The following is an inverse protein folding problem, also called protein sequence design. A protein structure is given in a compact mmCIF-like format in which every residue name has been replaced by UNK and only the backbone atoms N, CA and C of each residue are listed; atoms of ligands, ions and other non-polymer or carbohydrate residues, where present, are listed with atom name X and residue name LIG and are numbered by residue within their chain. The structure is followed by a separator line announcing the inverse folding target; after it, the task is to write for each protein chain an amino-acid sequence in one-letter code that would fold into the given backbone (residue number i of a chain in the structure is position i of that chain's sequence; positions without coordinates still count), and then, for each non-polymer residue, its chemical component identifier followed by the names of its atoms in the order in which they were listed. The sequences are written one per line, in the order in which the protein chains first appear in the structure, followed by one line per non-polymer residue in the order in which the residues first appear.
data_IF_599124411301
#
_entry.id   IF_599124411301
#
_cell.length_a   1.000
_cell.length_b   1.000
_cell.length_c   1.000
_cell.angle_alpha   90.00
_cell.angle_beta   90.00
_cell.angle_gamma   90.00
#
_symmetry.space_group_name_H-M   'P 1'
#
loop_
_entity.id
_entity.type
_entity.pdbx_description
1 polymer ?
#
# COMPACT_ATOMS: atom_id res chain seq x y z
N UNK A 1 -4.04 -40.18 1.20
CA UNK A 1 -3.11 -39.13 2.18
C UNK A 1 -2.44 -39.08 1.32
N UNK A 2 -1.78 -38.06 0.72
CA UNK A 2 -0.77 -37.40 -0.48
C UNK A 2 0.36 -37.12 0.62
N UNK A 3 1.24 -38.28 1.17
CA UNK A 3 2.57 -38.09 2.22
C UNK A 3 3.03 -37.30 1.68
N UNK A 4 3.27 -36.99 0.14
CA UNK A 4 4.14 -35.88 -0.64
C UNK A 4 3.96 -34.27 -0.36
N UNK A 5 2.68 -34.16 0.20
CA UNK A 5 2.11 -32.70 0.19
C UNK A 5 2.24 -32.04 1.66
N UNK A 6 2.24 -33.36 2.19
CA UNK A 6 2.01 -32.90 4.01
C UNK A 6 3.71 -32.54 4.40
N UNK A 7 5.10 -33.57 3.64
CA UNK A 7 6.04 -32.92 3.92
C UNK A 7 6.62 -31.57 3.21
N UNK A 8 5.71 -31.01 2.27
CA UNK A 8 6.09 -30.34 1.76
C UNK A 8 5.49 -28.91 2.42
N UNK A 9 4.18 -28.83 2.67
CA UNK A 9 3.97 -27.93 3.37
C UNK A 9 4.54 -27.67 4.95
N UNK A 10 5.12 -28.83 5.48
CA UNK A 10 6.09 -28.64 7.05
C UNK A 10 7.39 -27.79 6.66
N UNK A 11 7.37 -27.99 5.53
CA UNK A 11 8.81 -27.26 4.65
C UNK A 11 8.85 -25.65 4.71
N UNK A 12 7.53 -25.67 4.11
CA UNK A 12 7.07 -23.81 4.27
C UNK A 12 6.67 -23.06 5.21
N UNK A 13 6.01 -23.82 5.97
CA UNK A 13 4.94 -23.49 6.88
C UNK A 13 5.78 -22.48 7.82
N UNK A 14 7.32 -22.74 8.63
CA UNK A 14 8.09 -21.50 9.18
C UNK A 14 8.00 -20.37 8.38
N UNK A 15 8.41 -20.66 7.15
CA UNK A 15 8.12 -19.25 5.56
C UNK A 15 6.78 -18.09 5.61
N UNK A 16 5.66 -19.21 5.70
CA UNK A 16 4.50 -18.72 6.02
C UNK A 16 4.30 -17.90 7.32
N UNK A 17 4.54 -18.65 8.10
CA UNK A 17 4.37 -18.26 9.78
C UNK A 17 5.18 -16.33 9.32
N UNK A 18 6.58 -16.66 9.21
CA UNK A 18 7.14 -15.35 9.32
C UNK A 18 6.64 -14.40 8.45
N UNK A 19 6.54 -14.84 7.09
CA UNK A 19 5.56 -13.65 6.43
C UNK A 19 3.91 -12.99 6.88
N UNK A 20 3.22 -14.20 7.39
CA UNK A 20 2.15 -13.85 8.92
C UNK A 20 2.56 -13.07 9.83
N UNK A 21 3.73 -13.57 10.39
CA UNK A 21 4.44 -12.02 11.24
C UNK A 21 4.81 -10.56 10.96
N UNK A 22 5.34 -11.00 9.42
CA UNK A 22 5.46 -9.88 8.94
C UNK A 22 4.39 -8.51 8.55
N UNK A 23 3.30 -9.13 8.16
CA UNK A 23 1.86 -9.00 7.67
C UNK A 23 1.12 -8.26 8.93
N UNK A 24 1.50 -8.97 10.29
CA UNK A 24 0.70 -8.29 11.68
C UNK A 24 1.62 -6.97 11.90
N UNK A 25 2.94 -7.10 11.18
CA UNK A 25 4.27 -5.76 12.05
C UNK A 25 4.11 -4.55 11.26
N UNK A 26 3.58 -4.94 9.72
CA UNK A 26 3.15 -3.67 8.54
C UNK A 26 2.11 -2.91 8.91
N UNK A 27 1.17 -4.40 8.84
CA UNK A 27 -0.58 -3.85 8.63
C UNK A 27 -0.69 -2.29 8.99
N UNK A 28 0.34 -1.92 10.35
CA UNK A 28 0.16 -0.47 10.61
C UNK A 28 0.18 0.88 9.33
N UNK A 29 1.57 0.28 8.44
CA UNK A 29 1.95 1.50 7.19
C UNK A 29 1.94 0.86 6.50
N UNK A 30 1.60 1.67 5.43
CA UNK A 30 2.35 1.65 3.70
C UNK A 30 3.44 1.65 3.57
N UNK A 31 4.18 0.69 3.88
CA UNK A 31 5.33 0.66 3.81
C UNK A 31 5.82 -0.28 2.33
N UNK A 32 4.86 0.20 1.70
CA UNK A 32 5.13 0.23 0.14
C UNK A 32 5.86 -1.85 -0.13
N UNK A 33 5.97 -2.26 1.27
CA UNK A 33 6.47 -3.82 0.79
C UNK A 33 5.19 -5.02 0.33
N UNK A 34 5.90 -5.83 -0.62
CA UNK A 34 5.08 -6.99 -0.79
C UNK A 34 5.17 -7.85 -0.75
N UNK A 35 3.69 -8.26 -0.02
CA UNK A 35 3.70 -9.36 0.78
C UNK A 35 2.37 -10.16 -0.37
N UNK A 36 2.98 -11.84 -0.30
CA UNK A 36 2.25 -12.90 -0.95
C UNK A 36 0.62 -13.16 -0.01
N UNK A 37 -0.76 -12.81 -1.00
CA UNK A 37 -1.51 -13.02 -0.39
C UNK A 37 -2.29 -13.73 -1.36
N UNK A 38 -3.64 -14.68 -1.20
CA UNK A 38 -4.63 -15.22 -2.29
C UNK A 38 -5.78 -14.12 -1.96
N UNK A 39 -6.12 -13.03 -2.87
CA UNK A 39 -7.07 -12.11 -2.62
C UNK A 39 -8.51 -12.36 -3.13
N UNK A 40 -9.54 -12.63 -2.67
CA UNK A 40 -10.73 -13.02 -3.05
C UNK A 40 -11.50 -12.00 -3.84
N UNK A 41 -11.73 -11.81 -4.81
CA UNK A 41 -12.45 -10.68 -5.41
C UNK A 41 -13.93 -11.24 -6.31
N UNK A 42 -14.58 -10.76 -6.23
CA UNK A 42 -16.12 -11.07 -6.80
C UNK A 42 -17.56 -9.85 -6.83
N UNK A 43 -18.11 -9.71 -7.36
CA UNK A 43 -19.43 -9.01 -7.30
C UNK A 43 -20.17 -9.64 -5.63
N UNK A 44 -21.23 -8.62 -5.74
CA UNK A 44 -22.06 -8.69 -4.74
C UNK A 44 -22.54 -10.08 -4.96
N UNK A 45 -23.38 -11.02 -4.05
CA UNK A 45 -24.36 -12.46 -4.39
C UNK A 45 -23.42 -13.59 -4.96
N UNK A 46 -21.52 -13.16 -5.88
CA UNK A 46 -21.20 -14.00 -6.27
C UNK A 46 -20.20 -15.58 -5.79
N UNK A 47 -21.28 -15.14 -4.11
CA UNK A 47 -20.83 -16.44 -3.40
C UNK A 47 -19.30 -16.60 -3.28
N UNK A 48 -18.44 -15.65 -3.07
CA UNK A 48 -17.46 -15.46 -2.14
C UNK A 48 -17.13 -15.91 -0.48
N UNK A 49 -18.35 -15.76 0.15
CA UNK A 49 -18.51 -16.05 1.62
C UNK A 49 -18.91 -17.15 1.76
N UNK A 50 -19.66 -18.24 1.05
CA UNK A 50 -20.02 -19.01 0.84
C UNK A 50 -18.67 -20.05 0.41
N UNK A 51 -18.12 -19.92 -0.49
CA UNK A 51 -16.79 -20.06 -1.08
C UNK A 51 -15.39 -20.34 -0.02
N UNK A 52 -15.44 -19.30 1.38
CA UNK A 52 -14.77 -19.20 2.02
C UNK A 52 -14.99 -19.78 3.32
N UNK A 53 -16.23 -20.20 3.34
CA UNK A 53 -17.00 -21.24 4.44
C UNK A 53 -16.25 -22.79 3.83
N UNK A 54 -16.23 -23.18 2.44
CA UNK A 54 -15.77 -24.01 1.87
C UNK A 54 -14.40 -24.45 2.39
N UNK A 55 -13.66 -23.10 1.95
CA UNK A 55 -12.57 -23.53 2.42
C UNK A 55 -12.02 -23.70 3.83
N UNK A 56 -11.86 -22.73 4.84
CA UNK A 56 -12.01 -22.04 5.77
C UNK A 56 -12.80 -23.40 6.81
N UNK A 57 -13.80 -24.24 6.43
CA UNK A 57 -14.53 -25.00 7.19
C UNK A 57 -15.35 -24.28 8.47
N UNK A 58 -15.25 -22.56 8.62
CA UNK A 58 -16.13 -22.04 9.53
C UNK A 58 -17.20 -21.20 8.99
N UNK A 59 -18.51 -20.75 9.45
CA UNK A 59 -19.34 -20.10 9.16
C UNK A 59 -19.20 -18.63 9.46
N UNK A 60 -19.18 -17.94 8.11
CA UNK A 60 -19.26 -16.53 7.91
C UNK A 60 -19.95 -15.55 8.06
N UNK A 61 -20.70 -14.58 8.29
CA UNK A 61 -21.16 -13.64 8.12
C UNK A 61 -22.06 -13.89 6.91
N UNK A 62 -23.47 -13.74 6.98
CA UNK A 62 -24.39 -13.54 5.64
C UNK A 62 -25.58 -12.68 5.74
N UNK A 63 -25.66 -12.19 4.65
CA UNK A 63 -26.89 -11.58 4.82
C UNK A 63 -27.50 -10.99 3.61
N UNK A 64 -28.61 -9.77 3.36
CA UNK A 64 -29.02 -8.42 2.35
C UNK A 64 -27.69 -7.71 2.40
N UNK A 65 -27.42 -7.26 1.35
CA UNK A 65 -26.20 -5.97 1.25
C UNK A 65 -24.87 -6.24 1.55
N UNK A 66 -24.40 -5.68 1.79
CA UNK A 66 -22.82 -5.56 1.76
C UNK A 66 -22.67 -6.11 3.40
N UNK A 67 -21.90 -7.07 3.41
CA UNK A 67 -22.04 -7.76 4.52
C UNK A 67 -21.01 -8.04 4.98
N UNK A 68 -19.29 -8.01 4.30
CA UNK A 68 -18.40 -7.97 4.64
C UNK A 68 -17.86 -6.49 4.20
N UNK A 69 -17.75 -5.74 5.02
CA UNK A 69 -17.70 -4.02 5.57
C UNK A 69 -16.20 -3.98 5.53
N UNK A 70 -15.72 -4.46 6.57
CA UNK A 70 -13.76 -4.80 6.30
C UNK A 70 -12.75 -5.61 5.65
N UNK A 71 -12.01 -5.43 4.83
CA UNK A 71 -11.61 -6.99 5.15
C UNK A 71 -11.02 -8.04 5.98
N UNK A 72 -10.76 -9.20 5.51
CA UNK A 72 -11.20 -10.70 6.41
C UNK A 72 -10.02 -11.21 6.25
N UNK A 73 -8.68 -11.09 6.85
CA UNK A 73 -7.73 -12.22 6.80
C UNK A 73 -7.91 -13.29 7.50
N UNK A 74 -8.11 -14.56 6.30
CA UNK A 74 -8.37 -15.77 6.75
C UNK A 74 -6.89 -17.00 6.99
N UNK A 75 -6.37 -16.80 8.10
CA UNK A 75 -5.34 -17.95 8.14
C UNK A 75 -5.51 -19.42 8.07
N UNK A 76 -5.38 -20.13 7.24
CA UNK A 76 -5.29 -21.67 7.41
C UNK A 76 -4.69 -22.26 7.95
N UNK A 77 -4.46 -23.24 9.18
CA UNK A 77 -3.05 -23.82 9.52
C UNK A 77 -3.65 -25.47 9.34
N UNK A 78 -3.18 -26.01 8.73
CA UNK A 78 -3.36 -27.73 9.28
C UNK A 78 -2.46 -28.10 10.87
N UNK A 79 -3.89 -28.44 11.68
CA UNK A 79 -3.28 -29.21 12.79
C UNK A 79 -3.67 -29.86 13.52
N UNK A 80 -3.44 -31.14 14.23
CA UNK A 80 -3.90 -31.92 14.66
C UNK A 80 -4.99 -32.30 15.36
N UNK A 81 -5.24 -30.98 16.12
CA UNK A 81 -6.88 -30.25 16.86
C UNK A 81 -7.64 -30.04 15.76
N UNK A 82 -8.69 -30.20 15.60
CA UNK A 82 -9.75 -29.67 15.40
C UNK A 82 -10.36 -28.20 15.58
N UNK A 83 -10.78 -27.48 14.43
CA UNK A 83 -11.37 -25.88 14.72
C UNK A 83 -11.00 -25.07 15.86
N UNK A 84 -9.70 -24.81 15.76
CA UNK A 84 -8.87 -23.69 17.20
C UNK A 84 -8.84 -22.87 16.30
N UNK A 85 -9.26 -21.78 17.20
CA UNK A 85 -9.25 -20.25 16.26
C UNK A 85 -8.42 -19.28 17.08
N UNK A 86 -7.61 -18.55 16.88
CA UNK A 86 -7.26 -17.48 17.17
C UNK A 86 -7.65 -16.00 16.50
N UNK A 87 -7.79 -14.96 17.48
CA UNK A 87 -8.97 -13.73 16.71
C UNK A 87 -7.82 -12.53 17.62
N UNK A 88 -7.88 -11.04 16.68
CA UNK A 88 -7.25 -10.08 16.78
C UNK A 88 -6.74 -9.78 18.10
N UNK A 89 -5.62 -9.79 18.34
CA UNK A 89 -4.84 -8.93 19.93
C UNK A 89 -5.02 -10.48 21.08
N UNK A 90 -5.35 -11.24 20.48
CA UNK A 90 -5.28 -12.47 21.91
C UNK A 90 -3.74 -13.71 21.24
N UNK A 91 -2.93 -12.49 21.30
CA UNK A 91 -1.43 -13.57 20.94
C UNK A 91 -1.04 -14.72 21.74
N UNK A 92 -2.17 -14.85 22.89
CA UNK A 92 -2.03 -16.11 23.51
C UNK A 92 -2.23 -17.30 23.81
N UNK A 93 -3.92 -17.34 23.43
CA UNK A 93 -4.81 -18.32 23.60
C UNK A 93 -5.50 -18.98 22.71
N UNK A 94 -5.67 -20.26 21.47
CA UNK A 94 -6.43 -20.55 20.99
C UNK A 94 -8.23 -20.90 21.38
N UNK A 95 -8.77 -20.65 20.77
CA UNK A 95 -10.56 -21.14 21.31
C UNK A 95 -11.18 -21.91 20.45
N UNK A 96 -11.67 -22.87 21.68
CA UNK A 96 -12.40 -23.50 20.91
C UNK A 96 -13.64 -23.53 20.04
N UNK A 97 -13.99 -24.33 19.24
CA UNK A 97 -15.63 -23.96 18.68
C UNK A 97 -16.68 -23.72 19.96
N UNK A 98 -16.63 -24.16 21.17
CA UNK A 98 -17.56 -24.83 22.07
C UNK A 98 -17.57 -23.40 22.76
N UNK A 99 -16.49 -22.49 22.92
CA UNK A 99 -15.46 -21.22 24.00
C UNK A 99 -16.05 -20.14 22.81
N UNK A 100 -16.24 -20.15 21.38
CA UNK A 100 -16.22 -19.32 20.52
C UNK A 100 -17.54 -19.17 19.32
N UNK A 101 -18.16 -17.95 19.53
CA UNK A 101 -18.83 -17.80 18.51
C UNK A 101 -18.22 -16.41 17.92
N UNK A 102 -17.77 -17.28 16.27
CA UNK A 102 -16.89 -16.60 15.63
C UNK A 102 -18.07 -15.66 14.66
N UNK A 103 -19.05 -16.03 14.28
CA UNK A 103 -20.03 -14.71 13.08
C UNK A 103 -20.07 -13.66 14.59
N UNK A 104 -20.31 -13.93 15.72
CA UNK A 104 -20.40 -12.69 16.66
C UNK A 104 -19.21 -12.15 16.72
N UNK A 105 -18.42 -12.52 16.43
CA UNK A 105 -17.01 -12.08 16.98
C UNK A 105 -16.78 -10.82 15.38
N UNK A 106 -16.49 -11.63 14.70
CA UNK A 106 -16.70 -10.37 13.30
C UNK A 106 -17.26 -10.01 12.98
N UNK A 107 -18.99 -9.88 13.05
CA UNK A 107 -19.87 -9.07 13.47
C UNK A 107 -19.36 -8.23 14.76
N UNK A 108 -18.79 -7.94 15.90
CA UNK A 108 -18.77 -7.28 16.33
C UNK A 108 -17.40 -6.09 15.99
N UNK A 109 -16.26 -7.01 15.63
CA UNK A 109 -15.05 -6.34 15.56
C UNK A 109 -15.37 -5.66 13.88
N UNK A 110 -16.74 -5.51 13.00
CA UNK A 110 -16.46 -5.41 11.98
C UNK A 110 -17.56 -3.84 12.54
N UNK A 111 -18.08 -4.10 13.62
CA UNK A 111 -19.26 -2.45 14.29
C UNK A 111 -18.03 -2.15 14.93
N UNK A 112 -16.68 -2.46 15.80
CA UNK A 112 -15.72 -1.39 16.14
C UNK A 112 -15.04 -0.96 15.13
N UNK A 113 -14.48 -1.53 14.26
CA UNK A 113 -14.04 -0.76 12.63
C UNK A 113 -14.65 0.31 12.16
N UNK A 114 -15.97 -0.55 11.46
CA UNK A 114 -16.68 0.21 10.24
C UNK A 114 -17.93 1.31 11.00
N UNK A 115 -18.06 0.82 12.47
CA UNK A 115 -19.45 1.95 13.22
C UNK A 115 -20.47 1.27 12.33
N UNK A 116 -21.71 1.94 13.16
CA UNK A 116 -22.72 1.19 12.56
C UNK A 116 -23.30 1.79 11.48
N UNK A 117 -22.69 2.87 10.28
CA UNK A 117 -22.70 3.15 9.08
C UNK A 117 -22.55 1.88 8.00
N UNK A 118 -22.80 1.86 7.22
CA UNK A 118 -22.98 1.07 6.39
C UNK A 118 -21.47 0.99 4.81
N UNK A 119 -20.82 1.96 5.68
CA UNK A 119 -19.43 2.65 5.13
C UNK A 119 -17.90 0.65 4.92
N UNK A 120 -17.67 1.21 4.16
CA UNK A 120 -16.26 0.47 3.87
C UNK A 120 -15.14 0.47 4.64
N UNK A 121 -14.46 -0.10 5.27
CA UNK A 121 -13.07 0.75 5.92
C UNK A 121 -12.21 -0.36 5.78
N UNK A 122 -10.44 0.62 5.50
CA UNK A 122 -9.33 -0.33 5.23
C UNK A 122 -8.63 -1.40 6.41
N UNK A 123 -9.11 -1.08 7.45
CA UNK A 123 -8.85 -1.83 8.92
C UNK A 123 -9.00 -3.23 8.59
N UNK A 124 -8.22 -4.20 8.99
CA UNK A 124 -8.48 -5.63 8.91
C UNK A 124 -9.10 -6.41 10.10
N UNK A 125 -9.26 -7.55 9.85
CA UNK A 125 -9.78 -8.41 10.82
C UNK A 125 -8.81 -9.25 10.76
N UNK A 126 -8.59 -10.31 11.36
CA UNK A 126 -7.74 -11.31 11.38
C UNK A 126 -8.32 -12.23 11.93
N UNK A 127 -8.50 -13.79 11.55
CA UNK A 127 -9.13 -15.01 12.09
C UNK A 127 -8.03 -15.88 11.73
N UNK A 128 -7.36 -16.59 12.68
CA UNK A 128 -6.84 -18.05 12.45
C UNK A 128 -7.52 -19.42 12.69
N UNK A 129 -7.47 -20.48 11.86
CA UNK A 129 -8.01 -21.24 11.86
C UNK A 129 -7.09 -22.49 11.75
N UNK A 130 -7.09 -23.12 13.14
CA UNK A 130 -6.44 -24.54 12.67
C UNK A 130 -7.06 -25.96 12.90
N UNK A 131 -7.13 -26.36 11.67
CA UNK A 131 -7.90 -27.90 11.38
C UNK A 131 -6.91 -28.74 11.04
N UNK A 132 -7.32 -30.36 11.18
CA UNK A 132 -6.81 -31.20 10.28
C UNK A 132 -6.94 -31.11 8.93
N UNK A 133 -8.32 -30.50 9.02
CA UNK A 133 -8.60 -30.86 7.41
C UNK A 133 -8.48 -29.32 6.32
N UNK A 134 -7.99 -28.68 6.55
CA UNK A 134 -7.61 -27.54 5.98
C UNK A 134 -5.79 -27.78 5.39
N UNK A 135 -5.39 -27.02 4.49
CA UNK A 135 -3.90 -26.91 3.94
C UNK A 135 -3.51 -25.44 4.55
N UNK A 136 -2.46 -25.03 4.59
CA UNK A 136 -1.81 -24.14 5.04
C UNK A 136 -2.02 -23.07 3.94
N UNK A 137 -2.67 -21.89 4.13
CA UNK A 137 -2.86 -20.86 3.01
C UNK A 137 -3.74 -19.74 3.72
N UNK A 138 -3.02 -18.41 3.55
CA UNK A 138 -3.69 -17.18 3.84
C UNK A 138 -4.49 -16.74 2.94
N UNK A 139 -5.68 -16.45 2.90
CA UNK A 139 -6.68 -15.94 2.16
C UNK A 139 -7.41 -14.24 2.82
N UNK A 140 -7.44 -13.47 1.36
CA UNK A 140 -8.31 -11.91 2.18
C UNK A 140 -9.81 -11.83 1.46
N UNK A 141 -10.71 -11.97 2.09
CA UNK A 141 -11.67 -11.42 1.92
C UNK A 141 -12.21 -10.19 1.31
N UNK A 142 -12.83 -10.10 0.87
CA UNK A 142 -12.78 -8.44 0.21
C UNK A 142 -14.37 -8.12 -0.13
N UNK A 143 -14.81 -6.84 0.71
CA UNK A 143 -16.03 -6.57 0.38
C UNK A 143 -16.26 -6.84 -1.18
N UNK A 144 -17.79 -7.19 -1.52
CA UNK A 144 -18.22 -7.49 -2.72
C UNK A 144 -18.29 -6.29 -3.74
N UNK A 145 -18.76 -6.11 -5.29
CA UNK A 145 -18.56 -5.15 -5.97
C UNK A 145 -19.72 -5.12 -5.89
N UNK A 146 -20.30 -3.70 -5.15
CA UNK A 146 -21.91 -3.22 -4.93
C UNK A 146 -22.00 -1.80 -6.23
N UNK A 147 -22.76 -2.44 -7.05
CA UNK A 147 -23.26 -1.13 -8.43
C UNK A 147 -24.37 -0.61 -8.01
N UNK A 148 -25.19 -0.71 -7.01
CA UNK A 148 -25.98 -0.02 -6.88
C UNK A 148 -25.66 0.22 -5.13
N UNK A 149 -25.80 1.64 -4.49
CA UNK A 149 -26.56 1.58 -2.99
C UNK A 149 -27.56 1.32 -2.83
N UNK A 150 -27.88 0.30 -1.83
CA UNK A 150 -29.35 -0.20 -1.40
C UNK A 150 -29.11 -0.12 -0.27
N UNK A 151 -30.52 0.72 0.11
CA UNK A 151 -30.79 1.17 1.57
C UNK A 151 -29.96 2.61 1.75
N UNK A 152 -29.13 2.34 3.23
CA UNK A 152 -28.16 3.11 3.51
C UNK A 152 -27.37 3.44 3.62
N UNK A 153 -26.61 2.46 2.01
CA UNK A 153 -25.58 2.31 1.84
C UNK A 153 -25.16 4.31 1.09
N UNK A 154 -24.07 4.00 1.58
CA UNK A 154 -23.44 5.94 0.75
C UNK A 154 -23.29 5.94 -1.05
N UNK A 155 -23.33 6.78 -1.58
CA UNK A 155 -23.66 6.99 -2.89
C UNK A 155 -22.40 6.32 -3.63
N UNK A 156 -21.34 6.35 -3.24
CA UNK A 156 -20.02 6.11 -3.27
C UNK A 156 -19.44 4.70 -3.28
N UNK A 157 -20.52 3.93 -2.62
CA UNK A 157 -20.23 2.30 -2.13
C UNK A 157 -19.39 1.43 -3.31
N UNK A 158 -19.85 1.78 -4.27
CA UNK A 158 -19.18 1.07 -5.45
C UNK A 158 -17.65 1.90 -5.79
N UNK A 159 -17.60 2.90 -5.89
CA UNK A 159 -15.91 3.31 -5.64
C UNK A 159 -15.00 2.66 -4.77
N UNK A 160 -15.82 3.24 -3.48
CA UNK A 160 -14.80 2.36 -1.87
C UNK A 160 -14.80 1.31 -2.15
N UNK A 161 -15.55 0.22 -2.40
CA UNK A 161 -15.43 -1.34 -2.94
C UNK A 161 -14.34 -1.37 -4.04
N UNK A 162 -14.43 -0.75 -5.48
CA UNK A 162 -13.33 -1.10 -6.51
C UNK A 162 -12.04 -0.53 -6.25
N UNK A 163 -12.01 0.80 -5.14
CA UNK A 163 -10.61 1.37 -5.08
C UNK A 163 -10.09 0.33 -3.86
N UNK A 164 -10.75 0.33 -2.93
CA UNK A 164 -10.50 -1.29 -1.77
C UNK A 164 -9.72 -2.54 -2.22
N UNK A 165 -10.54 -2.95 -3.70
CA UNK A 165 -9.94 -3.89 -4.34
C UNK A 165 -8.52 -3.95 -4.57
N UNK A 166 -8.61 -2.43 -5.49
CA UNK A 166 -7.73 -2.21 -6.70
C UNK A 166 -6.10 -2.04 -5.33
N UNK A 167 -6.64 -1.58 -4.31
CA UNK A 167 -5.27 -1.62 -3.59
C UNK A 167 -4.79 -2.72 -3.12
N UNK A 168 -5.88 -3.91 -3.03
CA UNK A 168 -4.65 -5.14 -2.61
C UNK A 168 -4.68 -6.01 -4.10
N UNK A 169 -5.17 -6.12 -4.99
CA UNK A 169 -4.84 -6.88 -6.17
C UNK A 169 -3.55 -6.09 -6.88
N UNK A 170 -3.51 -5.08 -6.70
CA UNK A 170 -2.65 -4.35 -7.44
C UNK A 170 -0.86 -4.59 -7.43
N UNK A 171 -0.93 -5.37 -5.92
CA UNK A 171 0.57 -6.01 -5.58
C UNK A 171 0.74 -6.91 -6.27
N UNK A 172 1.81 -7.27 -7.05
CA UNK A 172 2.80 -8.17 -8.39
C UNK A 172 2.75 -9.56 -7.06
N UNK A 173 2.84 -9.54 -5.64
CA UNK A 173 2.80 -10.94 -4.69
C UNK A 173 1.77 -11.09 -4.32
N UNK A 174 0.14 -10.60 -4.74
CA UNK A 174 -0.82 -10.89 -4.86
C UNK A 174 -1.45 -11.85 -6.18
N UNK A 175 -2.25 -13.16 -5.87
CA UNK A 175 -2.98 -14.25 -6.48
C UNK A 175 -4.08 -13.72 -6.28
N UNK A 176 -4.67 -13.65 -7.53
CA UNK A 176 -5.87 -12.69 -7.50
C UNK A 176 -6.73 -13.96 -8.07
N UNK A 177 -8.06 -14.15 -6.80
CA UNK A 177 -8.92 -15.27 -6.87
C UNK A 177 -10.44 -14.58 -7.16
N UNK A 178 -11.06 -14.75 -8.70
CA UNK A 178 -12.38 -14.06 -9.19
C UNK A 178 -13.01 -15.02 -9.08
N UNK A 179 -14.05 -14.74 -8.41
CA UNK A 179 -15.59 -15.75 -7.94
C UNK A 179 -16.56 -15.08 -8.82
N UNK A 180 -17.36 -15.98 -9.67
CA UNK A 180 -18.32 -15.41 -10.47
C UNK A 180 -19.23 -16.58 -10.41
N UNK A 181 -20.81 -16.58 -10.19
CA UNK A 181 -21.59 -17.54 -10.66
C UNK A 181 -21.68 -18.15 -11.79
N UNK A 182 -22.32 -19.42 -12.08
CA UNK A 182 -22.11 -20.30 -13.05
C UNK A 182 -23.86 -19.46 -13.81
N UNK A 183 -24.55 -18.93 -13.58
CA UNK A 183 -25.35 -18.77 -14.18
C UNK A 183 -25.81 -17.21 -15.03
N UNK A 184 -24.33 -16.60 -14.43
CA UNK A 184 -24.25 -15.36 -15.21
C UNK A 184 -23.08 -15.36 -16.09
N UNK A 185 -23.59 -14.26 -17.18
CA UNK A 185 -22.07 -14.50 -18.18
C UNK A 185 -21.18 -13.67 -18.00
N UNK A 186 -19.41 -14.04 -18.24
CA UNK A 186 -18.44 -13.71 -17.77
C UNK A 186 -18.13 -12.42 -18.06
N UNK A 187 -18.76 -11.79 -19.23
CA UNK A 187 -18.88 -10.83 -20.16
C UNK A 187 -19.29 -9.47 -19.05
N UNK A 188 -20.14 -9.91 -18.28
CA UNK A 188 -21.22 -8.88 -17.26
C UNK A 188 -20.32 -8.95 -15.77
N UNK A 189 -19.35 -9.79 -15.39
CA UNK A 189 -18.80 -9.88 -14.20
C UNK A 189 -17.48 -8.58 -13.98
N UNK A 190 -17.99 -7.64 -13.25
CA UNK A 190 -17.38 -6.37 -12.89
C UNK A 190 -16.01 -6.82 -12.46
N UNK A 191 -16.06 -7.70 -11.03
CA UNK A 191 -14.55 -8.26 -10.34
C UNK A 191 -13.69 -8.91 -11.55
N UNK A 192 -13.48 -9.72 -12.88
CA UNK A 192 -13.68 -9.77 -13.99
C UNK A 192 -12.44 -8.82 -14.54
N UNK A 193 -12.93 -7.39 -14.99
CA UNK A 193 -12.70 -6.41 -15.61
C UNK A 193 -11.32 -6.06 -14.65
N UNK A 194 -11.61 -5.70 -13.40
CA UNK A 194 -10.86 -5.39 -12.43
C UNK A 194 -9.52 -5.98 -12.35
N UNK A 195 -10.10 -7.30 -12.36
CA UNK A 195 -8.55 -8.58 -12.33
C UNK A 195 -7.99 -7.97 -13.44
N UNK A 196 -8.62 -8.01 -15.02
CA UNK A 196 -8.15 -7.81 -15.98
C UNK A 196 -6.95 -6.23 -16.31
N UNK A 197 -7.69 -5.19 -15.83
CA UNK A 197 -6.93 -3.83 -15.54
C UNK A 197 -5.21 -4.27 -14.62
N UNK A 198 -5.49 -5.01 -13.44
CA UNK A 198 -4.15 -5.66 -12.69
C UNK A 198 -3.37 -6.75 -13.08
N UNK A 199 -3.67 -7.29 -14.25
CA UNK A 199 -2.34 -8.45 -14.48
C UNK A 199 -3.53 -9.00 -16.17
N UNK A 200 -3.37 -7.95 -17.15
CA UNK A 200 -3.69 -8.26 -18.15
C UNK A 200 -3.01 -9.06 -19.02
N UNK A 201 -2.19 -9.95 -18.34
CA UNK A 201 -1.88 -11.01 -18.87
C UNK A 201 -2.59 -12.68 -18.44
N UNK A 202 -3.17 -12.47 -17.08
CA UNK A 202 -3.69 -13.33 -16.30
C UNK A 202 -2.78 -14.64 -15.39
N UNK A 203 -1.51 -13.67 -15.50
CA UNK A 203 -0.71 -14.63 -14.75
C UNK A 203 -0.61 -15.31 -13.18
N UNK A 204 -1.34 -14.55 -12.24
CA UNK A 204 -1.99 -14.75 -11.04
C UNK A 204 -2.97 -14.52 -10.25
N UNK A 205 -4.04 -14.72 -11.92
CA UNK A 205 -5.88 -14.84 -11.31
C UNK A 205 -5.80 -16.01 -11.66
N UNK A 206 -6.96 -16.55 -11.40
CA UNK A 206 -7.79 -18.07 -11.09
C UNK A 206 -9.33 -17.56 -11.08
N UNK A 207 -9.87 -18.13 -12.11
CA UNK A 207 -11.06 -18.02 -11.92
C UNK A 207 -12.00 -19.70 -11.36
N UNK A 208 -12.67 -18.65 -10.55
CA UNK A 208 -13.69 -19.92 -9.75
C UNK A 208 -15.20 -19.81 -9.81
N UNK A 209 -15.57 -20.98 -10.59
CA UNK A 209 -16.84 -20.99 -11.11
C UNK A 209 -17.88 -21.61 -9.69
N UNK A 210 -18.99 -20.80 -9.22
CA UNK A 210 -19.64 -21.12 -8.38
C UNK A 210 -20.79 -21.04 -8.46
N UNK A 211 -21.63 -22.13 -7.88
CA UNK A 211 -23.28 -21.75 -8.47
C UNK A 211 -23.37 -22.82 -8.97
N UNK A 212 -22.39 -23.96 -9.37
CA UNK A 212 -22.57 -24.62 -10.54
C UNK A 212 -23.45 -26.20 -10.78
N UNK A 213 -24.15 -25.68 -9.54
CA UNK A 213 -25.93 -26.54 -9.58
C UNK A 213 -27.15 -25.65 -10.33
N UNK A 214 -26.58 -24.39 -10.35
CA UNK A 214 -27.81 -23.64 -11.01
C UNK A 214 -27.25 -23.03 -12.58
N UNK A 215 -26.79 -23.33 -13.28
CA UNK A 215 -26.10 -23.92 -15.10
C UNK A 215 -27.56 -24.37 -15.51
N UNK A 216 -28.02 -23.19 -15.77
CA UNK A 216 -29.65 -23.50 -16.89
C UNK A 216 -29.55 -24.41 -17.92
N UNK A 217 -28.20 -24.10 -18.81
CA UNK A 217 -27.91 -24.62 -19.70
C UNK A 217 -26.18 -24.91 -20.24
N UNK A 218 -25.72 -24.96 -18.89
CA UNK A 218 -24.47 -25.18 -18.89
C UNK A 218 -23.10 -25.71 -18.41
N UNK A 219 -22.96 -27.17 -18.89
CA UNK A 219 -22.31 -28.17 -18.51
C UNK A 219 -21.35 -27.53 -20.04
N UNK A 220 -21.65 -27.09 -21.71
CA UNK A 220 -20.63 -27.00 -22.04
C UNK A 220 -20.15 -25.76 -21.41
N UNK A 221 -20.23 -24.24 -20.81
CA UNK A 221 -19.51 -23.22 -20.43
C UNK A 221 -18.86 -23.43 -19.95
N UNK A 222 -19.12 -24.40 -18.77
CA UNK A 222 -18.24 -24.65 -17.76
C UNK A 222 -17.30 -25.92 -18.48
N UNK A 223 -17.20 -26.45 -19.35
CA UNK A 223 -16.23 -27.66 -20.17
C UNK A 223 -15.63 -26.54 -20.93
N UNK A 224 -16.22 -25.25 -21.76
CA UNK A 224 -15.57 -24.40 -22.57
C UNK A 224 -14.44 -23.67 -21.82
N UNK A 225 -14.96 -23.02 -20.47
CA UNK A 225 -14.06 -22.77 -19.62
C UNK A 225 -12.67 -23.41 -19.05
N UNK A 226 -13.25 -24.43 -18.54
CA UNK A 226 -12.51 -25.48 -18.32
C UNK A 226 -11.36 -25.83 -19.28
N UNK A 227 -11.61 -26.08 -20.50
CA UNK A 227 -10.98 -26.54 -21.68
C UNK A 227 -10.14 -25.37 -22.23
N UNK A 228 -9.70 -23.97 -21.23
CA UNK A 228 -8.85 -22.77 -21.92
C UNK A 228 -9.12 -22.42 -22.99
N UNK A 229 -10.12 -22.64 -23.79
CA UNK A 229 -10.50 -22.08 -25.36
C UNK A 229 -10.06 -20.65 -25.23
N UNK A 230 -8.83 -20.51 -26.09
CA UNK A 230 -8.55 -18.96 -26.65
C UNK A 230 -9.98 -17.61 -26.90
N UNK A 231 -10.68 -18.57 -27.27
CA UNK A 231 -12.07 -17.55 -28.15
C UNK A 231 -12.73 -16.81 -26.51
N UNK A 232 -12.85 -17.45 -25.43
CA UNK A 232 -13.83 -16.77 -24.34
C UNK A 232 -12.86 -16.59 -23.34
N UNK A 233 -11.51 -16.64 -22.69
CA UNK A 233 -10.85 -16.20 -22.10
C UNK A 233 -9.80 -16.97 -21.36
N UNK A 234 -8.40 -16.57 -21.76
CA UNK A 234 -7.21 -16.73 -20.95
C UNK A 234 -6.94 -16.20 -19.89
N UNK A 235 -6.79 -17.51 -18.97
CA UNK A 235 -5.45 -17.30 -17.59
C UNK A 235 -5.05 -18.17 -17.06
N UNK A 236 -3.69 -17.68 -17.78
CA UNK A 236 -2.45 -19.17 -17.30
C UNK A 236 -2.92 -19.61 -15.86
N UNK A 237 -3.58 -19.37 -14.96
CA UNK A 237 -3.66 -20.50 -13.87
C UNK A 237 -5.53 -21.11 -13.92
N UNK A 238 -5.73 -20.67 -14.98
CA UNK A 238 -7.43 -21.80 -15.56
C UNK A 238 -8.36 -21.05 -14.74
N UNK A 239 -9.45 -22.17 -14.57
CA UNK A 239 -10.45 -21.82 -14.19
C UNK A 239 -11.00 -23.52 -13.24
N UNK A 240 -11.59 -23.31 -11.90
CA UNK A 240 -12.00 -23.96 -11.57
C UNK A 240 -13.39 -23.89 -10.98
N UNK A 241 -14.28 -24.95 -11.12
CA UNK A 241 -15.69 -25.35 -10.59
C UNK A 241 -16.05 -25.73 -9.62
N UNK A 242 -16.68 -25.21 -8.48
CA UNK A 242 -17.10 -25.41 -7.33
C UNK A 242 -19.03 -25.30 -7.03
N UNK A 243 -19.30 -25.85 -6.16
CA UNK A 243 -20.61 -26.22 -5.50
C UNK A 243 -20.93 -26.36 -4.08
N UNK A 244 -21.08 -24.98 -3.80
CA UNK A 244 -21.20 -24.89 -2.40
C UNK A 244 -22.87 -25.09 -1.65
N UNK A 245 -22.66 -25.07 -0.59
CA UNK A 245 -24.20 -24.99 0.12
C UNK A 245 -24.91 -23.58 -0.33
N UNK A 246 -26.45 -23.70 -0.34
CA UNK A 246 -27.11 -22.91 -0.91
C UNK A 246 -28.15 -22.17 0.34
N UNK A 247 -28.68 -21.32 0.50
CA UNK A 247 -29.35 -21.08 2.13
C UNK A 247 -30.03 -21.88 2.59
N UNK A 248 -30.57 -22.54 1.63
CA UNK A 248 -31.76 -23.46 1.75
C UNK A 248 -31.27 -24.68 2.68
N UNK A 249 -30.26 -24.79 2.42
CA UNK A 249 -29.37 -26.31 3.08
C UNK A 249 -29.06 -26.22 3.91
N UNK A 250 -30.04 -26.61 4.99
CA UNK A 250 -29.19 -26.43 6.50
C UNK A 250 -28.09 -27.59 6.63
N UNK A 251 -27.53 -27.95 5.74
CA UNK A 251 -26.41 -29.19 5.96
C UNK A 251 -24.76 -28.47 6.72
N UNK A 252 -24.53 -29.35 7.18
CA UNK A 252 -23.10 -29.81 7.38
C UNK A 252 -21.51 -29.15 6.72
N UNK A 253 -20.83 -28.56 6.46
CA UNK A 253 -20.08 -28.27 5.68
C UNK A 253 -19.40 -29.87 4.94
N UNK A 254 -19.22 -30.66 6.33
CA UNK A 254 -18.60 -31.67 5.65
C UNK A 254 -19.54 -32.75 4.64
N UNK A 255 -20.78 -32.51 4.82
CA UNK A 255 -21.65 -33.10 4.12
C UNK A 255 -21.95 -32.39 3.09
N UNK A 256 -21.62 -31.22 2.76
CA UNK A 256 -21.26 -30.10 1.59
C UNK A 256 -20.69 -30.62 0.65
N UNK A 257 -19.51 -31.05 1.24
CA UNK A 257 -18.54 -31.61 0.05
C UNK A 257 -18.63 -32.82 0.01
N UNK A 258 -19.42 -33.47 0.57
CA UNK A 258 -19.88 -34.98 0.00
C UNK A 258 -20.48 -34.68 -1.24
N UNK A 259 -22.01 -34.25 -0.64
CA UNK A 259 -22.74 -33.85 -2.13
C UNK A 259 -22.08 -33.41 -3.08
N UNK A 260 -21.06 -31.94 -3.28
CA UNK A 260 -20.33 -31.53 -3.89
C UNK A 260 -19.39 -32.96 -4.93
N UNK A 261 -18.96 -33.82 -4.03
CA UNK A 261 -17.96 -34.72 -4.70
C UNK A 261 -19.49 -35.66 -5.88
N UNK A 262 -20.05 -35.94 -5.00
CA UNK A 262 -21.59 -36.67 -5.98
C UNK A 262 -21.83 -35.83 -7.47
N UNK A 263 -22.21 -34.85 -6.98
CA UNK A 263 -22.79 -33.87 -7.95
C UNK A 263 -21.62 -33.80 -9.48
N UNK A 264 -20.31 -33.61 -8.82
CA UNK A 264 -19.01 -33.64 -10.05
C UNK A 264 -18.83 -34.54 -10.04
N UNK A 265 -19.04 -36.36 -9.32
CA UNK A 265 -18.98 -37.73 -9.98
C UNK A 265 -19.75 -37.75 -11.32
N UNK A 266 -20.41 -36.82 -11.18
CA UNK A 266 -22.13 -37.45 -12.42
C UNK A 266 -21.79 -36.73 -13.51
N UNK A 267 -21.22 -35.25 -13.09
CA UNK A 267 -20.92 -34.27 -14.44
C UNK A 267 -20.23 -34.38 -15.34
N UNK A 268 -20.55 -34.20 -16.70
CA UNK A 268 -20.19 -34.64 -17.93
C UNK A 268 -18.51 -33.60 -18.09
N UNK A 269 -18.29 -32.72 -17.17
CA UNK A 269 -16.31 -32.43 -17.32
C UNK A 269 -15.64 -33.28 -16.68
N UNK A 270 -16.63 -34.30 -15.90
CA UNK A 270 -15.61 -34.72 -14.47
C UNK A 270 -14.57 -35.81 -15.62
N UNK A 271 -14.98 -36.62 -16.52
CA UNK A 271 -13.98 -36.86 -17.52
C UNK A 271 -12.76 -36.02 -18.28
N UNK A 272 -13.36 -35.34 -18.58
CA UNK A 272 -12.09 -34.30 -19.29
C UNK A 272 -11.76 -33.46 -18.42
N UNK A 273 -12.06 -32.46 -16.84
CA UNK A 273 -11.50 -31.77 -15.92
C UNK A 273 -11.45 -32.34 -14.72
N UNK A 274 -11.51 -33.07 -14.44
CA UNK A 274 -11.32 -33.76 -13.09
C UNK A 274 -10.90 -33.18 -11.89
N UNK A 275 -9.37 -32.61 -12.36
CA UNK A 275 -8.58 -32.03 -11.24
C UNK A 275 -8.97 -30.44 -11.33
N UNK A 276 -10.08 -29.64 -11.96
CA UNK A 276 -10.65 -28.42 -12.13
C UNK A 276 -11.84 -28.19 -11.47
N UNK A 277 -12.46 -29.41 -11.16
CA UNK A 277 -13.20 -29.69 -10.33
C UNK A 277 -13.48 -30.11 -9.11
N UNK A 278 -14.32 -29.14 -8.04
CA UNK A 278 -14.58 -29.24 -6.49
C UNK A 278 -13.43 -28.21 -5.81
N UNK A 279 -14.17 -28.30 -4.68
CA UNK A 279 -13.50 -27.66 -3.59
C UNK A 279 -12.00 -27.79 -2.84
N UNK A 280 -11.78 -29.87 -3.18
CA UNK A 280 -10.20 -30.15 -2.86
C UNK A 280 -9.69 -29.80 -3.46
N UNK A 281 -9.91 -29.54 -5.19
CA UNK A 281 -8.99 -29.25 -6.23
C UNK A 281 -8.78 -28.05 -5.78
N UNK A 282 -9.78 -27.10 -5.78
CA UNK A 282 -9.23 -25.67 -5.56
C UNK A 282 -8.27 -25.36 -4.13
N UNK A 283 -8.59 -26.02 -3.20
CA UNK A 283 -7.62 -25.93 -2.01
C UNK A 283 -6.64 -26.29 -2.52
N UNK A 284 -6.27 -27.38 -3.24
CA UNK A 284 -4.29 -28.10 -3.41
C UNK A 284 -4.28 -27.40 -4.30
N UNK A 285 -4.72 -26.74 -5.20
CA UNK A 285 -4.34 -25.73 -6.71
C UNK A 285 -3.80 -24.27 -5.63
N UNK A 286 -4.45 -23.76 -4.94
CA UNK A 286 -4.26 -22.56 -4.47
C UNK A 286 -3.10 -22.98 -3.33
N UNK A 287 -2.89 -23.43 -2.68
CA UNK A 287 -1.67 -23.99 -1.55
C UNK A 287 -0.55 -24.10 -2.41
N UNK A 288 -0.61 -24.87 -3.18
CA UNK A 288 0.81 -25.37 -4.14
C UNK A 288 1.12 -23.83 -4.91
N UNK A 289 0.05 -23.06 -4.92
CA UNK A 289 0.28 -21.35 -6.12
C UNK A 289 1.06 -20.19 -4.72
N UNK A 290 0.61 -20.53 -3.65
CA UNK A 290 0.95 -19.78 -2.63
C UNK A 290 1.99 -20.40 -2.00
N UNK A 291 2.12 -21.60 -1.97
CA UNK A 291 3.46 -21.82 -1.62
C UNK A 291 4.80 -20.90 -2.48
N UNK A 292 4.52 -21.45 -3.96
CA UNK A 292 5.56 -21.35 -5.05
C UNK A 292 5.80 -19.74 -5.01
N UNK A 293 4.37 -18.67 -4.66
CA UNK A 293 4.32 -17.37 -4.67
C UNK A 293 5.43 -16.25 -3.13
N UNK A 294 5.20 -17.76 -1.86
CA UNK A 294 5.75 -17.01 -0.94
C UNK A 294 7.28 -17.63 -0.99
N UNK A 295 7.72 -18.50 -1.94
CA UNK A 295 9.18 -18.95 -2.18
C UNK A 295 9.92 -17.73 -3.09
N UNK A 296 8.86 -17.33 -4.02
CA UNK A 296 9.57 -16.58 -5.09
C UNK A 296 9.87 -14.92 -4.35
N UNK A 297 8.57 -14.62 -3.12
CA UNK A 297 8.47 -13.27 -2.78
C UNK A 297 9.38 -13.04 -1.81
N UNK A 298 9.43 -13.96 -0.74
CA UNK A 298 10.39 -13.95 0.22
C UNK A 298 11.53 -13.50 0.04
N UNK A 299 12.98 -14.21 -0.67
CA UNK A 299 14.02 -13.13 -1.06
C UNK A 299 13.86 -11.91 -1.25
N UNK A 300 12.57 -11.95 -1.87
CA UNK A 300 12.79 -10.37 -2.47
C UNK A 300 12.29 -9.27 -1.31
N UNK A 301 11.15 -9.42 -0.89
CA UNK A 301 10.99 -8.62 0.47
C UNK A 301 12.04 -9.05 1.40
N UNK A 302 12.62 -9.82 1.64
CA UNK A 302 13.96 -9.42 2.50
C UNK A 302 15.00 -8.90 2.24
N UNK A 303 15.15 -8.35 1.05
CA UNK A 303 16.25 -7.24 0.23
C UNK A 303 15.78 -5.92 0.67
N UNK A 304 14.07 -6.05 0.31
CA UNK A 304 13.56 -4.77 0.26
C UNK A 304 13.52 -3.89 1.84
N UNK A 305 13.13 -4.74 2.84
CA UNK A 305 13.02 -4.49 4.08
C UNK A 305 14.85 -4.11 4.26
N UNK A 306 16.08 -4.78 4.51
CA UNK A 306 16.75 -4.59 4.63
C UNK A 306 17.74 -3.31 3.95
N UNK A 307 16.84 -2.91 2.82
CA UNK A 307 17.53 -1.88 1.95
C UNK A 307 16.48 -0.44 3.16
N UNK A 308 15.31 -0.95 3.04
CA UNK A 308 14.46 0.90 3.80
C UNK A 308 15.50 0.35 5.65
N UNK A 309 15.35 -0.89 6.11
CA UNK A 309 16.29 -0.46 7.82
C UNK A 309 17.31 0.25 7.67
N UNK A 310 18.29 -0.02 6.10
CA UNK A 310 19.60 1.01 6.06
C UNK A 310 19.07 2.38 5.92
N UNK A 311 18.24 2.53 4.83
CA UNK A 311 17.87 3.89 4.60
C UNK A 311 17.32 4.48 6.01
N UNK A 312 16.67 4.33 6.56
CA UNK A 312 16.11 4.55 8.20
C UNK A 312 17.43 4.84 9.07
N UNK A 313 18.31 4.12 8.95
CA UNK A 313 19.38 3.54 10.07
C UNK A 313 20.00 4.89 9.82
N UNK A 314 20.49 5.08 8.29
CA UNK A 314 21.51 6.46 7.71
C UNK A 314 20.51 7.58 8.18
N UNK A 315 19.18 7.79 8.06
CA UNK A 315 18.38 8.79 8.66
C UNK A 315 18.54 9.36 9.83
N UNK A 316 18.29 8.17 10.80
CA UNK A 316 18.24 8.32 12.15
C UNK A 316 19.64 8.87 12.55
N UNK A 317 20.63 8.27 12.14
CA UNK A 317 22.06 8.63 12.35
C UNK A 317 22.21 10.00 12.29
N UNK A 318 21.80 10.72 11.41
CA UNK A 318 21.81 12.29 10.99
C UNK A 318 20.76 12.82 12.59
N UNK A 319 20.41 12.23 13.28
CA UNK A 319 19.64 12.96 14.13
C UNK A 319 20.16 13.25 15.35
N UNK A 320 20.37 13.95 16.22
CA UNK A 320 21.05 13.78 17.62
C UNK A 320 20.63 12.78 18.23
N UNK A 321 21.91 12.32 19.06
CA UNK A 321 21.81 10.83 20.05
C UNK A 321 20.42 11.78 21.25
N UNK A 322 20.02 10.63 22.08
CA UNK A 322 19.30 10.73 22.69
C UNK A 322 19.90 11.66 24.14
N UNK A 323 18.87 12.70 23.86
CA UNK A 323 19.06 13.96 25.22
C UNK A 323 18.64 14.32 26.07
N UNK A 324 18.50 12.82 27.13
CA UNK A 324 18.10 12.46 27.76
C UNK A 324 18.71 13.10 29.50
N UNK A 325 20.12 13.63 29.79
CA UNK A 325 20.61 14.11 30.19
C UNK A 325 20.69 15.71 30.50
N UNK A 326 20.49 16.46 31.32
CA UNK A 326 21.08 18.06 30.93
C UNK A 326 22.48 17.78 30.76
N UNK A 327 23.50 17.59 31.12
CA UNK A 327 24.62 17.49 30.83
C UNK A 327 25.04 16.73 29.01
N UNK A 328 24.02 16.22 28.66
CA UNK A 328 23.90 15.80 27.03
C UNK A 328 23.61 17.03 26.62
N UNK A 329 22.51 17.45 26.73
CA UNK A 329 21.76 18.79 26.75
C UNK A 329 22.87 20.26 26.36
N UNK A 330 23.55 20.07 27.14
CA UNK A 330 24.89 21.37 27.39
C UNK A 330 25.81 21.13 26.37
N UNK A 331 26.40 20.07 26.58
CA UNK A 331 27.65 19.17 25.39
C UNK A 331 26.93 19.41 23.42
N UNK A 332 25.97 19.10 23.84
CA UNK A 332 25.28 19.42 22.21
C UNK A 332 24.94 20.63 21.65
N UNK A 333 24.36 21.36 22.99
CA UNK A 333 24.60 23.43 22.75
C UNK A 333 25.79 23.97 22.50
N UNK A 334 26.72 23.86 22.98
CA UNK A 334 28.24 24.13 23.11
C UNK A 334 28.86 23.20 21.57
N UNK A 335 28.29 22.34 20.97
CA UNK A 335 29.20 21.29 19.99
C UNK A 335 28.26 22.31 19.01
N UNK A 336 26.83 22.58 18.80
CA UNK A 336 25.95 24.09 18.15
C UNK A 336 26.57 25.01 17.79
N UNK A 337 26.74 25.77 18.91
CA UNK A 337 27.73 26.89 19.14
C UNK A 337 29.06 27.18 18.31
N UNK A 338 30.04 25.99 18.65
CA UNK A 338 31.31 25.84 18.03
C UNK A 338 31.14 25.50 16.72
N UNK A 339 29.69 25.10 15.93
CA UNK A 339 29.90 24.86 14.68
C UNK A 339 29.58 26.02 14.22
N UNK A 340 28.09 26.62 14.60
CA UNK A 340 28.04 28.16 14.13
C UNK A 340 29.25 28.96 13.83
N UNK A 341 29.92 29.07 15.39
CA UNK A 341 31.12 30.34 15.38
C UNK A 341 32.00 29.30 14.05
N UNK A 342 32.59 28.29 13.94
CA UNK A 342 33.47 28.19 12.54
C UNK A 342 32.84 28.10 11.07
N UNK A 343 31.58 27.95 11.26
CA UNK A 343 30.95 27.60 9.62
C UNK A 343 30.27 29.09 9.39
N UNK A 344 29.56 29.97 10.57
CA UNK A 344 29.04 31.42 9.93
C UNK A 344 30.28 32.20 10.08
N UNK A 345 30.80 32.35 11.28
CA UNK A 345 31.91 33.40 11.45
C UNK A 345 32.70 32.99 10.65
N UNK A 346 33.04 32.00 10.35
CA UNK A 346 34.91 31.15 9.57
C UNK A 346 34.11 31.60 8.26
N UNK A 347 33.24 31.64 7.77
CA UNK A 347 33.16 31.57 6.25
C UNK A 347 32.59 33.10 5.71
N UNK A 348 32.09 33.61 6.81
CA UNK A 348 32.72 35.26 6.43
C UNK A 348 33.68 35.88 6.15
N UNK A 349 35.29 35.15 6.65
CA UNK A 349 35.97 35.80 6.74
C UNK A 349 37.44 34.83 5.32
N UNK A 350 36.92 33.53 5.78
CA UNK A 350 37.07 32.69 4.33
C UNK A 350 36.87 32.59 3.22
N UNK A 351 37.88 33.42 2.05
CA UNK A 351 37.93 33.25 0.65
C UNK A 351 37.86 31.87 0.04
N UNK A 352 36.63 31.30 -0.05
CA UNK A 352 36.19 30.12 -0.89
C UNK A 352 35.69 30.47 -2.36
N UNK A 353 36.62 30.13 -3.16
CA UNK A 353 36.55 30.71 -4.44
C UNK A 353 35.61 29.10 -4.91
N UNK A 354 34.64 29.33 -5.05
CA UNK A 354 33.75 28.26 -5.30
C UNK A 354 33.13 29.03 -6.74
N UNK A 355 33.35 28.75 -7.99
CA UNK A 355 33.11 29.73 -9.15
C UNK A 355 31.44 30.06 -9.42
N UNK A 356 31.04 29.61 -8.57
CA UNK A 356 29.27 29.43 -8.33
C UNK A 356 28.79 31.45 -7.82
N UNK A 357 29.35 31.10 -6.55
CA UNK A 357 29.42 31.66 -5.16
C UNK A 357 30.03 32.89 -4.27
N UNK A 358 30.34 34.05 -5.69
CA UNK A 358 31.41 34.84 -4.83
C UNK A 358 31.17 35.01 -3.33
N UNK A 359 31.99 34.88 -2.05
CA UNK A 359 32.28 35.42 -0.87
C UNK A 359 31.70 36.24 -0.47
N UNK A 360 30.78 36.50 0.32
CA UNK A 360 30.27 37.65 1.23
C UNK A 360 31.73 38.61 0.89
N UNK A 361 33.08 38.71 1.35
CA UNK A 361 34.64 39.45 1.37
C UNK A 361 34.11 40.13 -0.39
N UNK A 362 34.36 39.44 -1.11
CA UNK A 362 34.16 39.35 -2.39
C UNK A 362 33.49 39.71 -2.97
N UNK A 363 32.28 40.18 -2.76
CA UNK A 363 30.96 40.82 -3.06
C UNK A 363 30.88 42.29 -2.37
N UNK A 364 31.59 42.36 -1.11
CA UNK A 364 31.55 43.40 -0.62
C UNK A 364 32.66 44.27 -0.81
N UNK A 365 33.98 43.75 -1.44
CA UNK A 365 34.80 44.02 -1.94
C UNK A 365 34.60 44.85 -3.53
N UNK A 366 33.85 43.89 -4.57
CA UNK A 366 33.04 44.45 -5.33
C UNK A 366 32.75 45.74 -5.44
N UNK A 367 31.64 46.05 -4.16
CA UNK A 367 30.84 46.65 -4.03
C UNK A 367 31.78 48.06 -3.75
N UNK A 368 32.61 48.10 -2.71
CA UNK A 368 33.64 49.25 -2.57
C UNK A 368 34.34 49.23 -3.77
N UNK A 369 34.68 48.26 -4.99
CA UNK A 369 35.41 48.74 -6.07
C UNK A 369 34.87 49.92 -6.83
N UNK A 370 33.46 49.71 -7.20
CA UNK A 370 32.43 50.33 -7.73
C UNK A 370 31.90 51.76 -7.03
N UNK A 371 32.14 51.69 -6.29
CA UNK A 371 31.69 52.85 -5.30
C UNK A 371 33.43 53.81 -5.31
N UNK A 372 34.34 53.07 -5.52
CA UNK A 372 35.67 54.23 -5.91
C UNK A 372 35.65 54.65 -7.18
N UNK A 373 35.06 53.35 -8.61
CA UNK A 373 34.69 54.29 -10.08
C UNK A 373 33.65 54.79 -9.45
N UNK A 374 32.76 55.23 -8.94
CA UNK A 374 31.31 56.42 -9.24
C UNK A 374 32.47 57.15 -8.23
N UNK A 375 32.98 57.33 -7.21
CA UNK A 375 33.72 58.80 -6.79
C UNK A 375 35.20 59.37 -7.81
N UNK A 376 35.24 58.52 -8.47
CA UNK A 376 36.81 58.92 -9.09
C UNK A 376 35.49 59.30 -10.49
N UNK A 377 34.67 59.60 -11.01
CA UNK A 377 34.18 59.90 -11.96
C UNK A 377 32.85 60.99 -11.36
N UNK A 378 32.78 60.76 -10.34
CA UNK A 378 32.52 62.52 -9.52
C UNK A 378 33.28 63.00 -9.04
N UNK A 379 34.86 62.62 -8.99
CA UNK A 379 35.65 63.90 -8.75
C UNK A 379 35.67 64.91 -9.66
N UNK A 380 35.11 66.01 -9.08
CA UNK A 380 35.23 67.20 -9.62
C UNK A 380 36.57 67.68 -10.54
N UNK A 381 36.15 67.55 -12.01
CA UNK A 381 36.98 68.18 -12.85
C UNK A 381 37.21 69.85 -12.78
N UNK A 382 38.24 70.02 -11.87
CA UNK A 382 38.21 71.49 -11.13
C UNK A 382 38.91 72.33 -12.41
N UNK A 383 39.13 71.93 -13.26
CA UNK A 383 40.28 72.53 -14.25
C UNK A 383 39.27 72.32 -15.22
N UNK A 384 38.01 71.90 -15.59
CA UNK A 384 37.23 71.71 -16.58
C UNK A 384 36.61 73.32 -16.73
N UNK A 385 36.50 73.86 -18.03
CA UNK A 385 35.76 75.20 -18.57
C UNK A 385 34.51 75.56 -17.69
N UNK A 386 33.43 74.45 -17.71
CA UNK A 386 32.54 74.49 -17.25
C UNK A 386 32.31 74.83 -15.51
N UNK A 387 33.25 74.26 -14.48
CA UNK A 387 33.80 74.31 -13.26
C UNK A 387 33.72 76.02 -13.10
N UNK A 388 35.30 76.02 -14.30
CA UNK A 388 35.88 77.56 -14.08
C UNK A 388 34.55 78.74 -14.39
N UNK A 389 33.51 78.39 -15.51
CA UNK A 389 32.52 79.41 -15.47
C UNK A 389 31.41 79.47 -14.28
N UNK A 390 31.32 78.40 -13.68
CA UNK A 390 30.66 78.73 -12.51
C UNK A 390 31.28 79.10 -11.22
N UNK A 391 32.27 79.03 -11.08
CA UNK A 391 33.42 79.88 -10.38
C UNK A 391 33.13 81.10 -10.88
N UNK A 392 33.65 81.60 -11.78
CA UNK A 392 33.33 82.76 -12.09
C UNK A 392 31.86 83.42 -12.02
N UNK A 393 31.08 82.72 -11.84
CA UNK A 393 29.52 83.08 -12.10
C UNK A 393 29.52 83.65 -10.68
N UNK A 394 29.84 82.38 -9.53
CA UNK A 394 29.78 82.93 -8.06
C UNK A 394 30.73 84.36 -7.86
N UNK A 395 31.76 84.18 -8.26
CA UNK A 395 33.05 85.39 -7.59
C UNK A 395 32.12 86.91 -8.40
N UNK A 396 31.33 86.92 -9.50
CA UNK A 396 30.73 88.04 -9.88
C UNK A 396 29.00 88.39 -8.78
N UNK A 397 28.79 86.97 -8.40
CA UNK A 397 27.71 87.19 -7.58
C UNK A 397 27.64 87.68 -6.51
N UNK A 398 29.20 87.39 -5.76
CA UNK A 398 29.82 87.82 -4.30
C UNK A 398 30.57 89.12 -4.83
N UNK A 399 30.83 89.76 -6.35
CA UNK A 399 31.43 91.35 -6.03
C UNK A 399 30.81 92.10 -5.63
N UNK A 400 31.75 92.43 -4.52
CA UNK A 400 31.39 93.56 -3.42
C UNK A 400 30.97 93.60 -1.97
N UNK A 401 30.65 92.12 -1.35
CA UNK A 401 30.80 91.91 -0.30
C UNK A 401 32.02 91.75 0.50
N UNK A 402 33.40 92.11 -0.11
CA UNK A 402 34.60 92.00 0.52
C UNK A 402 35.77 93.16 -0.33
N UNK A 403 36.30 93.37 0.24
CA UNK A 403 37.79 94.45 -0.40
C UNK A 403 38.37 93.47 -1.82
N UNK A 404 38.60 94.51 -2.80
CA UNK A 404 39.49 93.99 -3.95
C UNK A 404 40.51 93.53 -3.38
N UNK A 405 40.70 92.22 -3.90
CA UNK A 405 41.89 90.65 -4.11
C UNK A 405 42.08 90.01 -3.04
N UNK A 406 40.96 89.64 -1.98
CA UNK A 406 40.44 88.85 -1.42
C UNK A 406 39.29 87.80 -2.26
N UNK A 407 39.08 86.27 -2.10
CA UNK A 407 38.88 84.91 -2.25
C UNK A 407 37.76 85.15 -1.20
N UNK A 408 36.45 85.64 -1.81
CA UNK A 408 35.18 85.52 -0.88
C UNK A 408 34.98 84.07 0.02
N UNK A 409 34.82 84.19 1.45
CA UNK A 409 34.48 82.61 1.41
C UNK A 409 33.06 81.89 1.27
N UNK A 410 32.05 82.97 0.98
CA UNK A 410 31.08 81.89 0.87
C UNK A 410 31.29 81.39 -1.18
N UNK A 411 32.36 81.59 -1.93
CA UNK A 411 32.66 81.03 -3.02
C UNK A 411 33.55 79.95 -3.03
N UNK A 412 34.24 79.55 -1.85
CA UNK A 412 34.51 78.53 -1.49
C UNK A 412 33.46 77.06 -0.25
N UNK A 413 32.04 77.35 -0.64
CA UNK A 413 31.48 76.60 0.86
C UNK A 413 30.16 76.32 -0.50
N UNK A 414 30.27 76.84 -1.65
CA UNK A 414 29.40 76.41 -2.48
C UNK A 414 29.63 75.59 -3.48
N UNK A 415 31.11 75.51 -3.36
CA UNK A 415 31.71 74.48 -4.03
C UNK A 415 32.96 73.71 -3.09
#
# INVERSE_FOLDING_TARGET
MNTFTDAYDEKIRPLMDKIDQARSLLSSNDDGITLPNVVVVGDQSSGKSTLLEALSLVELPKGSGIVTRCPLVLRLRKSNVRRLYRLNGNNKNLLDEKNTNILKYIEEETRKLAGNEKNVVKNLIELQVNDPNVRDLTVVDLPGIARNPIADQPKDIHKQTTDLIRHFIRQEGSVILCVFPANVDIATVESFTIARECDPTGERTIGVITKSDLAVNHDILIQQLLMDRPDVLHLKLGFIAVRNRSTEEKISLEDARKREKEFFSQHPASSIAGHCLGIHSLINRLADLYSDRVKETFPRMRVEVQKKLKDVREQLSKFPPDLESTSARLAKYYELADWYAENIIGMRFKSSDDGQHKSMVNKLHHKLKQVQEIMKREDADLYSPAYRLKVKGAMSACFGEQLPNFLPHPVLKQF
#
